data_IF_061201878651
#
_entry.id   IF_061201878651
#
_cell.length_a   1.000
_cell.length_b   1.000
_cell.length_c   1.000
_cell.angle_alpha   90.00
_cell.angle_beta   90.00
_cell.angle_gamma   90.00
#
_symmetry.space_group_name_H-M   'P 1'
#
loop_
_entity.id
_entity.type
_entity.pdbx_description
1 polymer ?
#
# COMPACT_ATOMS: atom_id res chain seq x y z
N UNK A 1 -7.97 -12.64 10.79
CA UNK A 1 -7.51 -11.10 11.08
C UNK A 1 -6.16 -10.72 9.95
N UNK A 2 -6.00 -10.51 9.49
CA UNK A 2 -4.83 -9.83 8.75
C UNK A 2 -3.76 -8.62 9.39
N UNK A 3 -2.89 -9.25 9.33
CA UNK A 3 -2.11 -8.16 9.73
C UNK A 3 -0.94 -8.15 9.16
N UNK A 4 -0.45 -6.25 8.69
CA UNK A 4 0.47 -6.09 8.16
C UNK A 4 1.94 -5.75 8.72
N UNK A 5 2.81 -6.27 8.87
CA UNK A 5 4.01 -5.56 9.10
C UNK A 5 4.92 -4.95 8.12
N UNK A 6 5.03 -3.41 8.05
CA UNK A 6 6.16 -2.95 7.25
C UNK A 6 6.89 -1.80 7.69
N UNK A 7 7.86 -2.29 6.91
CA UNK A 7 9.09 -1.06 7.42
C UNK A 7 9.47 0.00 6.08
N UNK A 8 9.40 0.94 5.75
CA UNK A 8 9.80 1.92 4.60
C UNK A 8 10.78 2.23 4.96
N UNK A 9 12.17 2.88 3.98
CA UNK A 9 13.04 4.02 4.08
C UNK A 9 13.53 4.08 3.08
N UNK A 10 13.90 5.57 3.18
CA UNK A 10 14.15 6.05 2.07
C UNK A 10 15.43 5.92 1.15
N UNK A 11 15.74 6.04 -0.32
CA UNK A 11 16.66 5.48 -0.38
C UNK A 11 17.52 6.53 -1.45
N UNK A 12 18.53 6.32 -1.30
CA UNK A 12 19.46 7.28 -2.82
C UNK A 12 19.31 6.39 -4.53
N UNK A 13 19.40 5.54 -4.58
CA UNK A 13 19.79 4.61 -5.74
C UNK A 13 18.36 3.61 -5.83
N UNK A 14 17.70 3.71 -6.30
CA UNK A 14 16.81 3.04 -7.09
C UNK A 14 17.53 1.56 -7.64
N UNK A 15 18.57 2.09 -8.85
CA UNK A 15 19.30 0.82 -9.47
C UNK A 15 19.88 0.08 -8.38
N UNK A 16 20.92 0.65 -7.42
CA UNK A 16 21.32 -0.36 -6.38
C UNK A 16 20.89 -1.14 -5.20
N UNK A 17 19.28 -0.71 -4.99
CA UNK A 17 18.89 -1.70 -4.02
C UNK A 17 17.81 -2.30 -4.74
N UNK A 18 17.30 -2.56 -6.10
CA UNK A 18 16.98 -4.08 -6.76
C UNK A 18 18.06 -4.37 -7.18
N UNK A 19 19.28 -3.68 -7.14
CA UNK A 19 20.82 -4.83 -7.32
C UNK A 19 20.91 -6.16 -6.26
N UNK A 20 20.87 -5.31 -5.14
CA UNK A 20 21.02 -5.76 -3.28
C UNK A 20 19.97 -6.87 -3.68
N UNK A 21 18.34 -6.22 -3.66
CA UNK A 21 17.17 -7.26 -3.46
C UNK A 21 17.41 -8.76 -4.30
N UNK A 22 17.88 -8.83 -5.75
CA UNK A 22 18.31 -9.87 -6.40
C UNK A 22 19.37 -10.83 -5.96
N UNK A 23 20.34 -9.47 -5.47
CA UNK A 23 21.55 -10.73 -4.76
C UNK A 23 21.46 -11.31 -3.65
N UNK A 24 20.40 -10.79 -2.79
CA UNK A 24 20.17 -11.71 -1.74
C UNK A 24 18.82 -12.75 -1.50
N UNK A 25 18.74 -12.55 -2.83
CA UNK A 25 17.45 -13.92 -3.64
C UNK A 25 16.17 -13.41 -3.57
N UNK A 26 15.89 -12.32 -3.43
CA UNK A 26 14.35 -11.70 -4.00
C UNK A 26 14.23 -12.14 -5.43
N UNK A 27 13.21 -12.37 -5.98
CA UNK A 27 12.71 -12.10 -7.36
C UNK A 27 11.92 -11.38 -7.76
N UNK A 28 12.14 -10.98 -8.42
CA UNK A 28 12.04 -9.24 -9.42
C UNK A 28 10.31 -10.04 -10.16
N UNK A 29 9.37 -8.95 -9.42
CA UNK A 29 8.34 -9.29 -10.33
C UNK A 29 7.59 -8.22 -11.08
N UNK A 30 5.91 -7.75 -10.62
CA UNK A 30 5.74 -6.31 -11.89
C UNK A 30 5.91 -5.47 -11.35
N UNK A 31 6.16 -4.78 -12.54
CA UNK A 31 6.41 -3.42 -12.35
C UNK A 31 4.50 -2.33 -12.46
N UNK A 32 4.42 -1.76 -11.87
CA UNK A 32 3.00 -1.10 -11.31
C UNK A 32 3.39 0.05 -11.41
N UNK A 33 1.84 0.82 -11.64
CA UNK A 33 1.60 2.19 -11.37
C UNK A 33 0.47 2.67 -10.35
N UNK A 34 0.97 2.84 -9.48
CA UNK A 34 -0.40 2.87 -8.45
C UNK A 34 -0.73 4.21 -8.38
N UNK A 35 -1.68 4.86 -8.21
CA UNK A 35 -2.99 6.10 -7.76
C UNK A 35 -3.27 5.87 -6.29
N UNK A 36 -2.69 6.44 -5.49
CA UNK A 36 -3.45 6.16 -4.20
C UNK A 36 -4.47 7.37 -3.64
N UNK A 37 -5.58 7.19 -3.63
CA UNK A 37 -6.31 8.51 -3.33
C UNK A 37 -6.86 7.91 -1.84
N UNK A 38 -6.41 8.68 -0.32
CA UNK A 38 -6.84 8.91 0.62
C UNK A 38 -8.07 9.85 0.82
N UNK A 39 -8.41 9.40 2.12
CA UNK A 39 -10.02 9.88 2.66
C UNK A 39 -9.72 11.06 3.71
N UNK A 40 -10.46 11.41 4.13
CA UNK A 40 -10.91 11.87 5.10
C UNK A 40 -12.36 12.02 5.49
N UNK A 41 -13.07 12.46 6.56
CA UNK A 41 -14.33 12.59 6.71
C UNK A 41 -14.01 13.57 8.15
N UNK A 42 -15.49 14.57 8.66
CA UNK A 42 -15.77 15.17 9.38
C UNK A 42 -16.48 14.18 10.31
N UNK A 43 -17.13 13.16 10.26
CA UNK A 43 -17.59 11.81 11.08
C UNK A 43 -16.16 10.91 11.81
N UNK A 44 -15.37 11.22 11.14
CA UNK A 44 -14.37 9.98 11.36
C UNK A 44 -12.78 10.48 11.24
N UNK A 45 -12.25 11.14 12.13
CA UNK A 45 -11.04 11.48 12.00
C UNK A 45 -9.48 10.54 11.98
N UNK A 46 -9.43 9.86 10.56
CA UNK A 46 -8.33 8.95 10.37
C UNK A 46 -6.85 9.45 11.08
N UNK A 47 -6.40 10.62 10.72
CA UNK A 47 -5.21 10.92 11.68
C UNK A 47 -5.16 10.95 12.80
N UNK A 48 -6.36 11.58 13.84
CA UNK A 48 -6.44 11.54 14.80
C UNK A 48 -6.17 10.07 15.76
N UNK A 49 -6.98 9.24 14.54
CA UNK A 49 -6.84 7.75 14.95
C UNK A 49 -5.57 6.53 14.56
N UNK A 50 -4.93 7.06 13.94
CA UNK A 50 -3.67 6.67 13.58
C UNK A 50 -4.27 5.57 12.21
N UNK A 51 -5.13 6.17 11.18
CA UNK A 51 -6.01 5.19 10.62
C UNK A 51 -5.74 5.69 9.17
N UNK A 52 -5.44 4.56 8.30
CA UNK A 52 -5.71 5.42 6.58
C UNK A 52 -6.89 4.89 6.08
N UNK A 53 -7.33 5.62 4.65
CA UNK A 53 -8.53 4.37 4.31
C UNK A 53 -8.02 4.90 3.09
N UNK A 54 -8.18 4.19 1.29
CA UNK A 54 -7.70 4.51 0.58
C UNK A 54 -8.43 3.88 -0.64
N UNK A 55 -8.64 4.06 -1.97
CA UNK A 55 -9.10 3.89 -2.99
C UNK A 55 -7.39 4.06 -3.80
N UNK A 56 -7.27 2.45 -4.21
CA UNK A 56 -5.89 2.49 -5.14
C UNK A 56 -6.54 2.07 -6.42
N UNK A 57 -6.15 2.59 -7.42
CA UNK A 57 -5.91 2.29 -9.15
C UNK A 57 -4.44 1.85 -9.07
N UNK A 58 -4.43 0.62 -9.95
CA UNK A 58 -2.94 -0.19 -10.25
C UNK A 58 -3.13 -0.33 -12.02
N UNK A 59 -2.11 0.05 -12.31
CA UNK A 59 -1.80 -0.59 -13.72
C UNK A 59 -0.44 -1.16 -13.96
N UNK A 60 -1.27 -2.36 -14.08
CA UNK A 60 0.36 -3.20 -14.69
C UNK A 60 0.79 -3.34 -15.88
N UNK A 61 2.73 -2.27 -15.53
CA UNK A 61 3.18 -1.90 -16.95
C UNK A 61 3.64 -2.71 -17.97
N UNK A 62 3.31 -3.88 -17.27
CA UNK A 62 4.01 -5.29 -17.75
C UNK A 62 3.21 -5.72 -19.10
N UNK A 63 1.59 -5.37 -18.49
CA UNK A 63 0.65 -5.97 -19.31
C UNK A 63 -0.59 -5.46 -19.75
N UNK A 64 -0.65 -4.03 -19.34
CA UNK A 64 -1.44 -2.75 -19.22
C UNK A 64 -2.90 -3.61 -18.55
N UNK A 65 -2.93 -4.33 -17.61
CA UNK A 65 -4.23 -4.95 -16.81
C UNK A 65 -4.13 -3.43 -16.13
N UNK A 66 -5.60 -3.33 -15.96
CA UNK A 66 -5.63 -2.19 -14.58
C UNK A 66 -6.47 -3.09 -13.57
N UNK A 67 -6.55 -2.35 -12.16
CA UNK A 67 -7.37 -3.19 -11.45
C UNK A 67 -7.38 -1.78 -10.03
N UNK A 68 -8.07 -2.20 -9.18
CA UNK A 68 -8.08 -1.32 -7.83
C UNK A 68 -8.86 -2.22 -7.02
N UNK A 69 -8.27 -1.14 -5.87
CA UNK A 69 -9.06 -2.03 -4.28
C UNK A 69 -9.00 -0.61 -3.59
N UNK A 70 -9.85 -1.47 -2.65
CA UNK A 70 -10.05 -0.63 -0.96
C UNK A 70 -9.66 -0.63 -0.10
N UNK A 71 -9.24 -0.23 0.79
CA UNK A 71 -7.79 -0.36 2.12
C UNK A 71 -8.28 0.47 2.83
N UNK A 72 -8.31 -0.68 4.36
CA UNK A 72 -8.80 0.50 5.53
C UNK A 72 -7.12 -0.62 6.06
N UNK A 73 -6.67 0.91 6.55
CA UNK A 73 -5.45 0.35 7.86
C UNK A 73 -5.64 0.68 9.00
N UNK A 74 -5.39 0.08 10.23
CA UNK A 74 -6.10 0.05 11.15
C UNK A 74 -5.03 1.07 11.98
N UNK A 75 -5.27 1.43 13.73
CA UNK A 75 -3.87 2.49 14.07
C UNK A 75 -2.38 1.38 14.24
N UNK A 76 -1.69 1.61 14.44
CA UNK A 76 -0.13 0.75 14.67
C UNK A 76 -0.31 0.06 16.07
N UNK A 77 -0.34 -1.13 16.25
CA UNK A 77 -0.43 -2.11 17.17
C UNK A 77 0.62 -2.11 18.21
N UNK A 78 2.10 -1.65 17.75
CA UNK A 78 3.14 -1.27 18.55
C UNK A 78 4.07 -0.02 18.09
N UNK A 79 4.71 0.21 18.74
CA UNK A 79 5.69 1.24 18.47
C UNK A 79 7.26 0.97 18.11
N UNK A 80 7.40 0.29 17.97
CA UNK A 80 8.87 -0.43 17.26
C UNK A 80 9.09 -0.55 15.49
N UNK A 81 7.56 -1.26 15.08
CA UNK A 81 7.11 -1.73 13.71
C UNK A 81 5.95 -1.12 13.42
N UNK A 82 6.21 -0.83 11.84
CA UNK A 82 4.38 -0.52 10.87
C UNK A 82 3.20 -1.83 10.95
N UNK A 83 3.52 -2.14 12.35
CA UNK A 83 2.02 -3.63 12.23
C UNK A 83 0.68 -2.89 12.70
N UNK A 84 -0.30 -3.21 11.53
CA UNK A 84 -1.28 -2.80 11.28
C UNK A 84 -2.10 -3.59 11.62
N UNK A 85 -3.64 -3.52 11.62
CA UNK A 85 -4.48 -4.32 10.93
C UNK A 85 -5.16 -3.88 9.43
N UNK A 86 -4.96 -4.60 8.37
CA UNK A 86 -5.58 -3.83 6.94
C UNK A 86 -6.63 -5.07 6.53
N UNK A 87 -7.61 -4.42 5.97
CA UNK A 87 -8.49 -4.81 5.35
C UNK A 87 -8.66 -4.36 3.84
N UNK A 88 -8.74 -5.35 3.06
CA UNK A 88 -8.41 -4.68 1.65
C UNK A 88 -9.59 -5.77 0.98
N UNK A 89 -10.22 -4.92 -0.11
CA UNK A 89 -10.88 -5.88 -1.01
C UNK A 89 -10.37 -4.95 -2.67
N UNK A 90 -11.07 -6.14 -3.51
CA UNK A 90 -10.98 -5.65 -4.93
C UNK A 90 -11.90 -4.92 -5.35
N UNK A 91 -12.43 -3.64 -6.19
CA UNK A 91 -13.59 -3.02 -6.41
C UNK A 91 -13.12 -3.16 -8.36
N UNK A 92 -14.38 -3.43 -8.83
CA UNK A 92 -14.55 -3.42 -10.14
C UNK A 92 -14.25 -1.98 -10.57
N UNK A 93 -14.41 -0.95 -10.48
CA UNK A 93 -14.42 0.88 -11.07
C UNK A 93 -13.83 1.52 -9.99
N UNK A 94 -12.59 1.58 -9.83
CA UNK A 94 -12.18 2.57 -9.12
C UNK A 94 -12.66 3.98 -9.22
N UNK A 95 -13.00 4.59 -10.07
CA UNK A 95 -13.98 6.03 -10.63
C UNK A 95 -15.16 6.11 -9.70
N UNK A 96 -16.22 4.94 -10.20
CA UNK A 96 -17.40 4.30 -9.46
C UNK A 96 -16.89 4.80 -7.63
N UNK A 97 -16.18 4.15 -7.41
CA UNK A 97 -16.13 3.59 -6.05
C UNK A 97 -15.69 5.35 -5.45
N UNK A 98 -14.77 5.80 -5.83
CA UNK A 98 -14.30 7.47 -5.41
C UNK A 98 -15.63 8.07 -5.45
N UNK A 99 -16.45 7.87 -6.34
CA UNK A 99 -17.94 8.81 -6.52
C UNK A 99 -18.44 8.46 -5.12
N UNK A 100 -18.60 7.23 -5.41
CA UNK A 100 -19.72 6.54 -3.67
C UNK A 100 -19.06 7.35 -2.93
N UNK A 101 -18.12 7.48 -2.62
CA UNK A 101 -17.55 7.70 -0.86
C UNK A 101 -17.66 9.50 -1.25
N UNK A 102 -17.91 10.17 -1.94
CA UNK A 102 -17.58 11.33 -2.31
C UNK A 102 -19.03 11.81 -1.63
N UNK A 103 -20.02 10.99 -2.35
CA UNK A 103 -21.64 11.35 -2.28
C UNK A 103 -21.72 10.74 -0.56
N UNK A 104 -21.18 10.01 0.23
CA UNK A 104 -21.88 9.77 1.17
C UNK A 104 -20.91 10.24 2.44
N UNK A 105 -19.86 11.10 2.32
CA UNK A 105 -19.19 12.42 2.98
C UNK A 105 -18.00 12.11 3.22
N UNK A 106 -17.14 11.40 2.60
CA UNK A 106 -16.16 11.17 2.92
C UNK A 106 -15.10 12.42 1.26
N UNK A 107 -14.34 12.81 1.85
CA UNK A 107 -13.12 14.08 1.46
C UNK A 107 -12.30 13.24 0.68
N UNK A 108 -11.87 13.32 -0.34
CA UNK A 108 -10.51 12.84 -0.82
C UNK A 108 -9.46 14.01 -0.71
N UNK A 109 -8.23 13.74 -0.37
CA UNK A 109 -6.92 14.30 -0.73
C UNK A 109 -6.00 14.34 -2.30
N UNK A 110 -5.39 15.41 -1.82
CA UNK A 110 -4.82 15.09 -3.28
C UNK A 110 -3.97 13.60 -3.68
N UNK A 111 -4.36 12.82 -5.04
CA UNK A 111 -3.78 11.89 -4.96
C UNK A 111 -2.05 11.44 -4.85
N UNK A 112 -1.85 10.32 -4.20
CA UNK A 112 -0.01 10.10 -4.20
C UNK A 112 -0.14 8.90 -5.66
N UNK A 113 0.99 9.22 -6.15
CA UNK A 113 1.33 8.14 -7.85
C UNK A 113 2.72 7.61 -7.59
N UNK A 114 3.01 6.80 -7.57
CA UNK A 114 4.19 6.03 -7.46
C UNK A 114 4.54 5.12 -8.54
N UNK A 115 5.58 4.78 -8.90
CA UNK A 115 5.49 3.37 -9.90
C UNK A 115 6.51 2.50 -8.78
N UNK A 116 6.05 1.30 -9.06
CA UNK A 116 6.68 0.41 -8.02
C UNK A 116 6.82 -0.44 -8.60
N UNK A 117 8.04 -1.25 -8.32
CA UNK A 117 8.49 -2.63 -8.78
C UNK A 117 8.44 -3.48 -7.55
N UNK A 118 8.19 -4.32 -7.61
CA UNK A 118 7.74 -5.76 -6.73
C UNK A 118 9.30 -6.26 -7.02
N UNK A 119 9.30 -6.99 -5.59
CA UNK A 119 9.80 -8.59 -5.40
C UNK A 119 9.52 -9.30 -4.15
N UNK A 120 9.91 -10.72 -4.72
CA UNK A 120 9.20 -11.18 -3.78
C UNK A 120 10.05 -12.30 -3.38
N UNK A 121 10.53 -12.70 -1.50
CA UNK A 121 11.33 -13.84 -1.50
C UNK A 121 10.54 -14.20 -0.04
N UNK A 122 10.08 -15.95 -0.21
CA UNK A 122 9.39 -16.59 0.72
C UNK A 122 7.71 -15.55 0.72
N UNK A 123 7.79 -15.19 2.05
CA UNK A 123 6.55 -14.50 2.58
C UNK A 123 6.57 -12.90 2.53
N UNK A 124 7.86 -12.23 2.04
CA UNK A 124 8.08 -11.42 2.16
C UNK A 124 8.05 -10.93 0.93
N UNK A 125 7.63 -9.42 0.69
CA UNK A 125 7.14 -8.63 -0.33
C UNK A 125 8.05 -7.29 -0.14
N UNK A 126 9.10 -6.75 -0.84
CA UNK A 126 9.80 -5.71 -1.43
C UNK A 126 9.36 -5.33 -2.28
N UNK A 127 9.38 -4.00 -2.12
CA UNK A 127 8.32 -2.37 -3.08
C UNK A 127 9.61 -1.87 -2.84
N UNK A 128 10.34 -1.47 -4.17
CA UNK A 128 10.84 -0.20 -4.54
C UNK A 128 10.26 0.72 -5.58
N UNK A 129 10.19 2.10 -4.78
CA UNK A 129 8.90 2.44 -5.32
C UNK A 129 9.57 4.60 -5.74
N UNK A 130 9.10 4.85 -6.90
CA UNK A 130 9.31 6.08 -6.91
C UNK A 130 8.44 6.64 -6.97
N UNK A 131 7.95 7.63 -6.13
CA UNK A 131 6.80 8.83 -5.72
C UNK A 131 7.21 9.69 -6.11
N UNK A 132 6.03 10.31 -6.99
CA UNK A 132 6.08 11.61 -7.74
C UNK A 132 6.44 12.45 -6.47
N UNK A 133 7.42 13.29 -6.95
CA UNK A 133 7.65 14.50 -6.17
C UNK A 133 8.23 14.25 -4.78
N UNK A 134 8.50 13.37 -4.23
CA UNK A 134 9.02 12.77 -3.10
C UNK A 134 10.33 11.84 -3.15
N UNK A 135 10.58 11.42 -4.03
CA UNK A 135 11.68 10.53 -4.41
C UNK A 135 11.80 8.93 -4.62
N UNK A 136 12.78 8.28 -3.87
CA UNK A 136 12.66 6.65 -4.25
C UNK A 136 12.84 6.37 -2.52
N UNK A 137 12.19 4.99 -2.60
CA UNK A 137 11.96 4.71 -1.18
C UNK A 137 11.69 3.20 -1.51
N UNK A 138 12.41 2.31 -0.54
CA UNK A 138 11.80 0.57 -0.17
C UNK A 138 11.14 0.38 0.99
N UNK A 139 10.12 -0.41 0.45
CA UNK A 139 9.28 -0.65 1.30
C UNK A 139 9.55 -2.46 1.48
N UNK A 140 9.55 -2.96 3.03
CA UNK A 140 8.96 -4.64 3.05
C UNK A 140 7.77 -4.78 3.96
N UNK A 141 7.03 -5.96 3.65
CA UNK A 141 6.04 -5.75 3.73
C UNK A 141 6.17 -7.52 4.33
N UNK A 142 5.46 -7.74 5.19
CA UNK A 142 4.82 -9.24 5.68
C UNK A 142 3.48 -8.99 6.02
N UNK A 143 2.84 -9.50 5.23
CA UNK A 143 1.21 -9.68 5.88
C UNK A 143 0.98 -11.05 6.28
N UNK A 144 0.14 -11.53 7.92
CA UNK A 144 0.36 -12.42 8.69
C UNK A 144 -1.32 -12.57 8.64
N UNK A 145 -2.14 -13.59 8.51
CA UNK A 145 -2.77 -14.03 9.37
C UNK A 145 -3.10 -14.58 10.51
N UNK A 146 -3.94 -13.73 11.60
CA UNK A 146 -3.65 -14.29 12.89
C UNK A 146 -5.28 -15.06 13.09
N UNK A 147 -5.06 -16.14 13.66
CA UNK A 147 -6.19 -16.93 14.21
C UNK A 147 -6.62 -15.90 15.71
N UNK A 148 -8.02 -15.69 15.78
CA UNK A 148 -8.86 -14.96 17.31
C UNK A 148 -8.45 -16.30 17.78
N UNK A 149 -7.87 -16.16 19.01
CA UNK A 149 -8.06 -17.30 20.12
C UNK A 149 -9.60 -17.65 20.42
N UNK A 150 -9.78 -18.63 20.23
CA UNK A 150 -10.87 -19.19 21.01
C UNK A 150 -11.15 -19.72 22.12
N UNK A 151 -11.33 -18.40 22.92
CA UNK A 151 -11.63 -19.29 24.32
C UNK A 151 -12.47 -19.62 24.77
#
# INVERSE_FOLDING_TARGET
MSVEVEIKLKINSRTDIERVLEETGFVRADLVLESDTYYTSDHHDFAALDEAFRVRSTENRMTGKRSAAITYKGAKMDNISMTRQELETTVGDAKICRKILEHIGFRPVPPVEKLRQYFHRENITACVDTVTNLGDYLELEIIVETEEKKE
#
